data_IF_734102013053
#
_entry.id   IF_734102013053
#
_cell.length_a   1.000
_cell.length_b   1.000
_cell.length_c   1.000
_cell.angle_alpha   90.00
_cell.angle_beta   90.00
_cell.angle_gamma   90.00
#
_symmetry.space_group_name_H-M   'P 1'
#
loop_
_entity.id
_entity.type
_entity.pdbx_description
1 polymer ?
#
# COMPACT_ATOMS: atom_id res chain seq x y z
N UNK A 1 -15.76 -10.43 -20.73
CA UNK A 1 -16.51 -9.53 -20.10
C UNK A 1 -18.00 -10.13 -20.10
N UNK A 2 -18.58 -10.47 -18.90
CA UNK A 2 -20.26 -10.30 -19.00
C UNK A 2 -20.76 -9.82 -19.33
N UNK A 3 -22.27 -9.46 -20.34
CA UNK A 3 -23.07 -8.01 -20.89
C UNK A 3 -23.47 -7.56 -19.61
N UNK A 4 -23.82 -8.03 -18.42
CA UNK A 4 -23.72 -6.96 -17.29
C UNK A 4 -22.94 -6.40 -17.11
N UNK A 5 -21.59 -6.74 -17.31
CA UNK A 5 -20.80 -5.69 -16.61
C UNK A 5 -20.51 -4.61 -18.09
N UNK A 6 -20.51 -4.75 -18.96
CA UNK A 6 -20.69 -3.95 -19.95
C UNK A 6 -21.95 -2.56 -19.85
N UNK A 7 -23.33 -3.56 -19.97
CA UNK A 7 -24.60 -2.65 -19.49
C UNK A 7 -23.68 -1.44 -18.48
N UNK A 8 -23.74 -2.33 -17.42
CA UNK A 8 -23.68 -1.40 -16.49
C UNK A 8 -22.32 -0.36 -16.35
N UNK A 9 -21.40 -0.07 -16.73
CA UNK A 9 -19.81 0.69 -17.76
C UNK A 9 -21.13 1.77 -18.47
N UNK A 10 -22.06 1.01 -19.23
CA UNK A 10 -22.19 2.23 -20.14
C UNK A 10 -23.68 3.29 -19.49
N UNK A 11 -24.70 2.54 -18.32
CA UNK A 11 -25.04 3.38 -17.80
C UNK A 11 -24.24 4.05 -16.71
N UNK A 12 -23.39 3.82 -16.21
CA UNK A 12 -22.67 4.85 -15.19
C UNK A 12 -21.96 5.87 -16.19
N UNK A 13 -21.54 5.31 -17.51
CA UNK A 13 -20.89 6.59 -18.13
C UNK A 13 -21.94 7.12 -18.69
N UNK A 14 -22.78 7.11 -18.51
CA UNK A 14 -24.55 7.89 -19.55
C UNK A 14 -24.69 9.23 -17.85
N UNK A 15 -24.29 8.50 -16.76
CA UNK A 15 -24.73 9.73 -15.72
C UNK A 15 -23.67 10.85 -15.44
N UNK A 16 -24.02 11.89 -15.75
CA UNK A 16 -23.73 13.28 -16.03
C UNK A 16 -23.01 13.81 -14.18
N UNK A 17 -23.92 12.89 -12.97
CA UNK A 17 -23.23 12.79 -12.14
C UNK A 17 -21.90 12.07 -11.63
N UNK A 18 -21.80 11.09 -12.35
CA UNK A 18 -20.79 10.64 -12.55
C UNK A 18 -19.88 10.80 -13.32
N UNK A 19 -19.29 11.52 -13.97
CA UNK A 19 -18.88 12.22 -15.03
C UNK A 19 -18.39 13.42 -13.54
N UNK A 20 -19.09 14.02 -12.91
CA UNK A 20 -18.80 15.21 -12.31
C UNK A 20 -17.54 14.87 -11.11
N UNK A 21 -18.70 13.53 -10.77
CA UNK A 21 -17.60 13.08 -9.63
C UNK A 21 -16.41 12.62 -9.86
N UNK A 22 -16.22 12.15 -10.79
CA UNK A 22 -14.81 11.31 -11.80
C UNK A 22 -13.99 12.79 -11.60
N UNK A 23 -14.54 13.77 -12.06
CA UNK A 23 -13.99 15.00 -12.61
C UNK A 23 -13.15 15.59 -11.24
N UNK A 24 -14.02 15.58 -10.18
CA UNK A 24 -13.71 16.00 -8.72
C UNK A 24 -13.01 15.62 -8.02
N UNK A 25 -12.82 14.00 -8.34
CA UNK A 25 -12.40 13.04 -7.05
C UNK A 25 -11.21 12.02 -7.46
N UNK A 26 -9.99 12.57 -6.49
CA UNK A 26 -9.14 11.36 -6.91
C UNK A 26 -9.50 9.86 -7.40
N UNK A 27 -8.59 9.59 -8.14
CA UNK A 27 -9.01 8.34 -9.05
C UNK A 27 -9.22 6.93 -8.72
N UNK A 28 -8.53 6.58 -7.38
CA UNK A 28 -8.81 5.54 -6.31
C UNK A 28 -9.72 6.05 -5.73
N UNK A 29 -10.52 7.43 -5.19
CA UNK A 29 -10.94 7.82 -4.29
C UNK A 29 -12.43 7.49 -5.27
N UNK A 30 -12.41 7.39 -6.06
CA UNK A 30 -13.42 7.93 -7.11
C UNK A 30 -14.20 6.03 -6.99
N UNK A 31 -13.23 5.41 -7.34
CA UNK A 31 -13.51 3.94 -7.50
C UNK A 31 -13.80 3.25 -6.14
N UNK A 32 -13.57 3.74 -5.15
CA UNK A 32 -13.90 3.46 -3.79
C UNK A 32 -15.21 3.63 -3.45
N UNK A 33 -15.88 5.04 -3.91
CA UNK A 33 -16.76 6.03 -4.03
C UNK A 33 -18.21 4.66 -4.44
N UNK A 34 -17.81 4.57 -5.93
CA UNK A 34 -18.72 4.19 -6.88
C UNK A 34 -19.03 2.22 -6.45
N UNK A 35 -18.26 1.62 -5.62
CA UNK A 35 -18.00 0.81 -5.53
C UNK A 35 -19.88 0.33 -4.60
N UNK A 36 -20.33 0.73 -4.02
CA UNK A 36 -21.58 0.55 -3.77
C UNK A 36 -22.73 0.48 -4.63
N UNK A 37 -22.74 1.32 -5.53
CA UNK A 37 -23.72 1.70 -6.40
C UNK A 37 -23.39 1.06 -7.77
N UNK A 38 -22.48 0.54 -7.89
CA UNK A 38 -21.63 -0.16 -8.98
C UNK A 38 -20.51 -0.88 -8.55
N UNK A 39 -20.92 -2.12 -7.82
CA UNK A 39 -20.43 -3.21 -7.48
C UNK A 39 -19.28 -4.09 -8.18
N UNK A 40 -20.26 -4.19 -9.47
CA UNK A 40 -19.32 -4.91 -10.58
C UNK A 40 -18.01 -4.44 -11.35
N UNK A 41 -18.60 -3.09 -11.96
CA UNK A 41 -16.78 -2.27 -12.30
C UNK A 41 -16.32 -1.51 -11.19
N UNK A 42 -16.82 -1.08 -10.51
CA UNK A 42 -16.32 -0.70 -8.53
C UNK A 42 -15.24 -2.05 -8.34
N UNK A 43 -15.50 -3.09 -8.14
CA UNK A 43 -15.14 -4.34 -7.97
C UNK A 43 -13.67 -4.64 -8.88
N UNK A 44 -13.93 -4.67 -10.16
CA UNK A 44 -12.88 -4.70 -11.46
C UNK A 44 -11.84 -3.58 -11.25
N UNK A 45 -12.13 -2.37 -10.91
CA UNK A 45 -11.66 -1.36 -11.22
C UNK A 45 -10.64 -1.17 -10.18
N UNK A 46 -11.12 -1.69 -8.76
CA UNK A 46 -9.99 -1.89 -7.73
C UNK A 46 -9.11 -2.85 -7.49
N UNK A 47 -9.62 -4.01 -8.52
CA UNK A 47 -8.88 -5.48 -8.40
C UNK A 47 -7.23 -4.91 -9.09
N UNK A 48 -7.70 -4.22 -10.64
CA UNK A 48 -6.69 -3.87 -11.27
C UNK A 48 -5.73 -2.25 -10.66
N UNK A 49 -6.47 -1.32 -9.98
CA UNK A 49 -5.91 -0.47 -9.19
C UNK A 49 -4.96 -0.79 -8.19
N UNK A 50 -5.70 -1.90 -7.56
CA UNK A 50 -4.70 -2.74 -6.05
C UNK A 50 -3.75 -3.32 -6.99
N UNK A 51 -2.28 -2.85 -7.58
CA UNK A 51 -1.75 -4.00 -7.81
C UNK A 51 -1.12 -4.67 -7.23
N UNK A 52 -1.75 -5.82 -6.87
CA UNK A 52 -1.52 -7.29 -5.70
C UNK A 52 -0.85 -6.46 -4.46
N UNK A 53 -1.61 -6.15 -3.46
CA UNK A 53 -0.85 -5.31 -2.40
C UNK A 53 -0.20 -6.24 -1.61
N UNK A 54 -0.38 -8.01 -1.52
CA UNK A 54 1.11 -8.52 -1.23
C UNK A 54 2.09 -8.54 -2.19
N UNK A 55 1.66 -9.19 -3.19
CA UNK A 55 3.30 -9.08 -4.57
C UNK A 55 4.34 -8.32 -4.26
N UNK A 56 3.75 -7.04 -4.43
CA UNK A 56 4.70 -6.04 -5.09
C UNK A 56 4.84 -5.48 -3.37
N UNK A 57 4.46 -5.56 -3.10
CA UNK A 57 4.91 -4.81 -1.13
C UNK A 57 5.71 -6.04 -0.32
N UNK A 58 5.48 -7.75 -0.80
CA UNK A 58 5.93 -8.27 -0.35
C UNK A 58 7.44 -8.34 -0.95
N UNK A 59 7.33 -9.03 -2.42
CA UNK A 59 9.05 -8.72 -2.98
C UNK A 59 9.44 -7.60 -2.96
N UNK A 60 9.17 -6.47 -2.78
CA UNK A 60 9.88 -4.80 -2.13
C UNK A 60 10.62 -5.20 -0.96
N UNK A 61 9.31 -5.47 -0.07
CA UNK A 61 10.13 -6.23 1.49
C UNK A 61 11.04 -6.83 1.70
N UNK A 62 10.76 -7.91 0.72
CA UNK A 62 11.71 -9.21 1.05
C UNK A 62 13.37 -8.72 0.58
N UNK A 63 13.35 -8.23 -1.02
CA UNK A 63 14.25 -7.53 -1.50
C UNK A 63 15.03 -6.48 -0.16
N UNK A 64 14.65 -5.88 0.02
CA UNK A 64 14.95 -4.57 1.33
C UNK A 64 15.52 -5.45 2.15
N UNK A 65 14.75 -6.22 2.51
CA UNK A 65 15.40 -7.30 3.84
C UNK A 65 16.13 -7.61 3.67
N UNK A 66 16.87 -8.60 2.17
CA UNK A 66 18.03 -9.49 1.64
C UNK A 66 18.51 -8.87 1.61
N UNK A 67 18.52 -7.59 0.72
CA UNK A 67 19.75 -6.29 0.76
C UNK A 67 20.70 -5.67 2.42
N UNK A 68 19.44 -5.57 3.07
CA UNK A 68 19.90 -5.32 4.68
C UNK A 68 20.60 -6.21 5.29
N UNK A 69 20.20 -7.42 5.04
CA UNK A 69 20.66 -8.90 5.85
C UNK A 69 22.21 -8.70 5.13
N UNK A 70 22.57 -8.71 3.98
CA UNK A 70 23.97 -9.32 2.83
C UNK A 70 24.85 -7.79 3.97
N UNK A 71 24.50 -6.83 4.09
CA UNK A 71 25.17 -5.24 4.70
C UNK A 71 25.55 -6.27 6.45
N UNK A 72 24.66 -6.06 6.65
CA UNK A 72 24.38 -6.63 8.27
C UNK A 72 24.90 -7.62 8.63
N UNK A 73 25.76 -8.76 7.92
CA UNK A 73 25.80 -10.53 7.87
C UNK A 73 25.29 -10.91 9.42
N UNK A 74 24.11 -11.41 9.19
CA UNK A 74 23.30 -12.04 9.96
C UNK A 74 22.99 -11.85 11.02
N UNK A 75 23.02 -10.23 11.64
CA UNK A 75 22.49 -9.64 12.70
C UNK A 75 21.02 -9.30 13.02
N UNK A 76 20.43 -9.64 11.90
CA UNK A 76 19.16 -9.11 11.81
C UNK A 76 17.88 -10.23 12.17
N UNK A 77 17.24 -9.60 13.01
CA UNK A 77 16.11 -10.46 12.95
C UNK A 77 15.10 -9.73 12.21
N UNK A 78 14.23 -11.41 11.34
CA UNK A 78 13.67 -11.19 9.97
C UNK A 78 12.48 -10.07 10.39
N UNK A 79 11.55 -10.27 11.48
CA UNK A 79 10.01 -9.97 11.63
C UNK A 79 9.92 -8.16 12.66
N UNK A 80 10.94 -8.24 13.45
CA UNK A 80 11.00 -6.42 13.53
C UNK A 80 11.66 -5.70 12.47
N UNK A 81 12.65 -6.01 11.64
CA UNK A 81 13.37 -5.45 11.28
C UNK A 81 12.67 -4.97 9.72
N UNK A 82 11.79 -6.21 9.39
CA UNK A 82 11.04 -6.41 8.08
C UNK A 82 10.06 -4.79 8.54
N UNK A 83 9.59 -5.40 9.56
CA UNK A 83 8.20 -4.32 10.21
C UNK A 83 9.16 -2.69 10.12
N UNK A 84 9.74 -2.52 10.68
CA UNK A 84 10.74 -0.90 10.76
C UNK A 84 10.49 -1.03 9.24
N UNK A 85 11.42 -1.08 8.25
CA UNK A 85 12.04 -0.80 7.14
C UNK A 85 10.63 -0.68 6.06
N UNK A 86 9.31 -1.86 6.50
CA UNK A 86 8.21 -1.41 5.90
C UNK A 86 7.29 0.20 6.29
N UNK A 87 7.47 0.05 7.29
CA UNK A 87 6.97 0.95 8.17
C UNK A 87 7.06 2.43 7.51
N UNK A 88 6.00 3.50 7.07
CA UNK A 88 6.32 5.17 7.04
C UNK A 88 6.87 5.69 8.20
N UNK A 89 6.68 5.32 9.18
CA UNK A 89 7.18 5.74 10.56
C UNK A 89 8.69 6.10 10.51
N UNK A 90 9.14 7.71 10.74
CA UNK A 90 10.30 8.22 10.68
C UNK A 90 10.94 7.56 11.77
N UNK A 91 12.01 7.58 12.12
CA UNK A 91 12.21 7.00 13.64
C UNK A 91 12.73 8.70 13.97
N UNK A 92 12.65 8.79 15.13
CA UNK A 92 13.53 10.35 16.02
C UNK A 92 13.92 9.48 16.77
N UNK A 93 15.59 10.01 15.51
CA UNK A 93 16.66 9.71 15.89
C UNK A 93 17.32 10.60 17.14
N UNK A 94 16.80 11.66 17.66
CA UNK A 94 16.73 12.51 18.75
C UNK A 94 16.77 11.62 19.80
N UNK A 95 15.35 11.23 19.96
CA UNK A 95 14.75 10.53 21.18
C UNK A 95 15.25 9.66 21.57
N UNK A 96 15.61 8.47 19.89
CA UNK A 96 16.16 7.30 20.92
C UNK A 96 17.59 7.56 20.79
N UNK A 97 18.93 8.59 20.24
CA UNK A 97 19.85 8.41 21.22
C UNK A 97 19.50 8.94 22.60
N UNK A 98 18.95 9.61 23.53
CA UNK A 98 18.35 10.64 24.51
C UNK A 98 17.97 9.29 25.41
N UNK A 99 17.33 8.12 25.12
CA UNK A 99 16.27 6.62 25.83
C UNK A 99 17.93 6.01 25.38
N UNK A 100 18.78 5.64 25.09
CA UNK A 100 19.89 4.54 24.95
C UNK A 100 20.86 4.45 26.01
N UNK A 101 20.45 4.06 27.42
CA UNK A 101 21.76 4.35 28.30
C UNK A 101 22.41 3.63 27.29
N UNK A 102 23.96 4.24 27.80
CA UNK A 102 25.14 3.91 27.49
C UNK A 102 25.14 2.19 28.13
N UNK A 103 25.34 0.82 26.92
CA UNK A 103 25.94 -0.09 27.51
C UNK A 103 27.27 0.43 27.96
N UNK A 104 27.85 0.16 29.78
CA UNK A 104 29.19 -0.02 29.50
C UNK A 104 30.10 -0.89 28.69
N UNK A 105 30.90 0.01 28.19
CA UNK A 105 31.87 -0.63 27.87
C UNK A 105 32.84 -1.25 28.86
N UNK A 106 32.84 -2.61 28.84
CA UNK A 106 33.57 -3.35 29.89
C UNK A 106 35.09 -3.41 28.95
N UNK A 107 35.78 -3.13 30.09
CA UNK A 107 37.11 -3.10 30.21
C UNK A 107 38.15 -4.49 30.09
#
# INVERSE_FOLDING_TARGET
>A
MSNEIYESLLEMSSDTSMESLFKTTPFNDFWCRIRDEYPMPGKMALNILLPFPTTYLCETGFSTYAATKIKYRYRLDAEPDMRLQLSSIKPDINQLMKIKKQFHTSH
#
